data_IF_909831502530
#
_entry.id   IF_909831502530
#
_cell.length_a   1.000
_cell.length_b   1.000
_cell.length_c   1.000
_cell.angle_alpha   90.00
_cell.angle_beta   90.00
_cell.angle_gamma   90.00
#
_symmetry.space_group_name_H-M   'P 1'
#
loop_
_entity.id
_entity.type
_entity.pdbx_description
1 polymer ?
#
# COMPACT_ATOMS: atom_id res chain seq x y z
N UNK A 1 -22.79 -6.75 0.33
CA UNK A 1 -21.92 -6.70 0.48
C UNK A 1 -21.42 -8.11 1.39
N UNK A 2 -20.14 -8.15 0.26
CA UNK A 2 -18.99 -9.75 1.52
C UNK A 2 -18.30 -9.10 2.61
N UNK A 3 -19.04 -9.28 3.78
CA UNK A 3 -17.76 -9.19 5.23
C UNK A 3 -17.14 -10.40 5.32
N UNK A 4 -15.73 -10.23 5.35
CA UNK A 4 -14.53 -11.18 5.41
C UNK A 4 -14.20 -10.87 6.82
N UNK A 5 -13.26 -11.46 7.55
CA UNK A 5 -12.59 -11.49 8.25
C UNK A 5 -11.37 -10.17 7.63
N UNK A 6 -11.08 -10.40 5.85
CA UNK A 6 -10.02 -9.58 5.49
C UNK A 6 -10.54 -7.87 5.06
N UNK A 7 -12.11 -7.53 5.13
CA UNK A 7 -12.87 -6.44 5.20
C UNK A 7 -12.46 -5.71 6.16
N UNK A 8 -13.00 -6.71 7.02
CA UNK A 8 -13.03 -5.89 8.69
C UNK A 8 -11.64 -5.54 9.49
N UNK A 9 -10.60 -6.17 9.15
CA UNK A 9 -9.11 -6.18 9.60
C UNK A 9 -8.72 -4.91 8.91
N UNK A 10 -8.80 -5.06 7.42
CA UNK A 10 -7.86 -3.75 6.53
C UNK A 10 -9.34 -2.45 6.26
N UNK A 11 -10.61 -2.30 6.94
CA UNK A 11 -11.19 -1.47 6.27
C UNK A 11 -11.24 -1.04 4.73
N UNK A 12 -11.62 -2.47 4.10
CA UNK A 12 -11.96 -2.46 2.59
C UNK A 12 -13.30 -3.27 2.18
N UNK A 13 -13.82 -2.90 1.16
CA UNK A 13 -15.11 -2.88 0.60
C UNK A 13 -15.04 -4.69 0.22
N UNK A 14 -14.21 -4.80 -0.41
CA UNK A 14 -13.75 -5.70 -1.54
C UNK A 14 -12.88 -6.98 -0.84
N UNK A 15 -12.90 -8.47 -0.50
CA UNK A 15 -11.24 -8.77 0.12
C UNK A 15 -10.61 -8.99 -1.33
N UNK A 16 -10.24 -7.89 -2.01
CA UNK A 16 -9.27 -8.19 -3.11
C UNK A 16 -7.55 -7.25 -2.77
N UNK A 17 -6.82 -7.62 -2.71
CA UNK A 17 -5.94 -7.26 -2.55
C UNK A 17 -4.65 -6.71 -3.98
N UNK A 18 -4.89 -6.02 -3.82
CA UNK A 18 -3.87 -5.50 -5.24
C UNK A 18 -2.36 -5.55 -4.45
N UNK A 19 -1.59 -6.42 -4.85
CA UNK A 19 0.29 -6.79 -4.73
C UNK A 19 0.87 -5.47 -5.25
N UNK A 20 1.87 -5.91 -4.40
CA UNK A 20 2.99 -4.62 -4.46
C UNK A 20 3.57 -5.41 -5.74
N UNK A 21 4.12 -4.69 -7.01
CA UNK A 21 5.31 -4.78 -7.42
C UNK A 21 6.24 -3.87 -7.62
N UNK A 22 7.56 -3.94 -7.50
CA UNK A 22 8.65 -2.98 -8.07
C UNK A 22 8.39 -2.57 -9.13
N UNK A 23 8.35 -1.35 -9.34
CA UNK A 23 7.92 -0.44 -10.55
C UNK A 23 6.94 -0.31 -10.59
N UNK A 24 5.61 -0.70 -10.35
CA UNK A 24 4.39 -1.45 -11.01
C UNK A 24 3.71 -0.65 -9.80
N UNK A 25 3.53 -1.36 -8.77
CA UNK A 25 2.54 -0.63 -7.48
C UNK A 25 3.08 0.89 -6.63
N UNK A 26 2.77 1.79 -8.00
CA UNK A 26 2.91 3.06 -7.95
C UNK A 26 1.92 3.98 -6.59
N UNK A 27 2.57 5.29 -6.26
CA UNK A 27 0.63 5.59 -5.67
C UNK A 27 -0.37 6.00 -5.92
N UNK A 28 -0.31 5.96 -7.64
CA UNK A 28 -1.97 6.18 -8.41
C UNK A 28 -2.32 4.76 -8.38
N UNK A 29 -1.63 3.53 -8.86
CA UNK A 29 -2.31 2.38 -8.61
C UNK A 29 -2.91 1.90 -7.43
N UNK A 30 -2.39 2.58 -6.12
CA UNK A 30 -2.65 1.93 -4.85
C UNK A 30 -3.53 2.61 -4.66
N UNK A 31 -3.44 4.40 -4.88
CA UNK A 31 -4.91 5.08 -4.63
C UNK A 31 -5.87 4.71 -5.50
N UNK A 32 -6.07 4.23 -6.63
CA UNK A 32 -6.96 3.78 -7.44
C UNK A 32 -7.61 2.24 -6.70
N UNK A 33 -6.82 1.37 -6.33
CA UNK A 33 -7.17 0.45 -5.90
C UNK A 33 -8.22 0.63 -4.78
N UNK A 34 -7.28 1.32 -4.05
CA UNK A 34 -8.02 1.21 -2.73
C UNK A 34 -9.68 2.37 -2.61
N UNK A 35 -9.54 3.31 -3.68
CA UNK A 35 -10.74 4.27 -3.82
C UNK A 35 -11.67 3.05 -4.74
N UNK A 36 -11.27 2.05 -5.76
CA UNK A 36 -12.40 1.17 -6.20
C UNK A 36 -12.89 0.26 -4.82
N UNK A 37 -12.35 -0.06 -3.93
CA UNK A 37 -12.68 -0.71 -2.34
C UNK A 37 -11.99 -1.61 -2.15
N UNK A 38 -11.06 -2.34 -2.94
CA UNK A 38 -9.80 -3.10 -2.46
C UNK A 38 -8.92 -2.58 -1.45
N UNK A 39 -8.10 -3.47 -1.23
CA UNK A 39 -6.59 -2.82 -0.14
C UNK A 39 -5.48 -2.73 -0.99
N UNK A 40 -4.82 -1.72 -1.26
CA UNK A 40 -3.52 -1.36 -2.34
C UNK A 40 -2.14 -2.04 -1.29
N UNK A 41 -1.46 -2.46 -1.66
CA UNK A 41 0.29 -2.21 -1.28
C UNK A 41 0.96 -1.63 -2.21
N UNK A 42 1.94 -0.38 -1.31
CA UNK A 42 2.74 0.43 -2.30
C UNK A 42 4.18 -0.56 -2.34
N UNK A 43 4.71 -0.62 -3.26
CA UNK A 43 5.67 -1.19 -3.39
C UNK A 43 7.34 -0.25 -2.80
N UNK A 44 7.99 -0.71 -1.75
CA UNK A 44 9.20 0.54 -1.40
C UNK A 44 9.98 -1.19 -1.17
N UNK A 45 10.11 -2.01 -1.69
CA UNK A 45 11.74 -2.79 -2.27
C UNK A 45 12.74 -2.02 -2.38
N UNK A 46 13.70 -2.35 -2.07
CA UNK A 46 14.55 -1.72 -2.40
C UNK A 46 14.75 -0.04 -2.79
N UNK A 47 14.10 0.62 -2.01
CA UNK A 47 13.83 2.33 -2.60
C UNK A 47 14.58 2.82 -1.01
N UNK A 48 15.12 3.79 -1.59
CA UNK A 48 15.46 4.79 0.33
C UNK A 48 14.06 5.20 1.01
N UNK A 49 14.57 5.25 1.96
CA UNK A 49 13.01 5.77 3.59
C UNK A 49 12.40 6.88 3.03
N UNK A 50 13.86 7.84 2.19
CA UNK A 50 13.01 9.65 1.59
C UNK A 50 11.82 9.06 0.49
N UNK A 51 12.41 8.26 0.00
CA UNK A 51 11.28 7.91 -1.51
C UNK A 51 10.17 7.02 -0.98
N UNK A 52 9.95 6.18 0.04
CA UNK A 52 9.19 5.40 0.77
C UNK A 52 8.28 6.39 1.04
N UNK A 53 9.11 7.68 1.67
CA UNK A 53 7.77 8.87 2.93
C UNK A 53 7.21 9.38 1.61
N UNK A 54 8.01 9.80 0.93
CA UNK A 54 6.95 10.94 -0.93
C UNK A 54 6.30 10.02 -1.18
N UNK A 55 6.62 9.04 -1.89
CA UNK A 55 5.06 8.04 -2.06
C UNK A 55 4.30 7.80 -1.61
N UNK A 56 4.40 7.14 -0.05
CA UNK A 56 3.24 7.39 1.20
C UNK A 56 2.41 8.94 1.05
N UNK A 57 3.42 9.91 1.26
CA UNK A 57 2.75 11.27 0.88
C UNK A 57 1.58 11.83 0.03
N UNK A 58 2.12 11.06 -1.33
CA UNK A 58 0.87 11.16 -2.72
C UNK A 58 0.12 10.10 -2.49
N UNK A 59 0.27 8.96 -1.89
CA UNK A 59 -1.45 7.91 -1.74
C UNK A 59 -1.75 8.59 -0.98
N UNK A 60 -1.60 9.52 0.27
CA UNK A 60 -2.66 10.24 0.68
C UNK A 60 -3.15 11.37 0.48
N UNK A 61 -2.71 11.77 -0.48
CA UNK A 61 -3.12 12.84 -1.57
C UNK A 61 -4.29 12.36 -2.62
N UNK A 62 -4.56 11.59 -2.45
CA UNK A 62 -4.80 11.17 -3.77
C UNK A 62 -6.12 9.98 -3.12
N UNK A 63 -5.92 9.71 -1.36
CA UNK A 63 -7.22 8.30 -0.98
C UNK A 63 -7.47 8.79 0.67
N UNK A 64 -8.22 9.09 1.27
CA UNK A 64 -8.37 8.97 2.48
C UNK A 64 -8.70 7.47 2.96
N UNK A 65 -8.45 6.31 2.15
CA UNK A 65 -8.97 5.33 2.46
C UNK A 65 -7.06 4.14 3.35
N UNK A 66 -7.50 3.09 3.73
CA UNK A 66 -5.86 2.51 3.93
C UNK A 66 -5.73 2.05 3.47
N UNK A 67 -4.25 1.75 3.36
CA UNK A 67 -3.04 1.24 2.37
C UNK A 67 -2.05 0.52 3.01
N UNK A 68 -1.18 -0.39 2.59
CA UNK A 68 -0.11 -1.00 2.96
C UNK A 68 1.19 -0.32 2.04
N UNK A 69 2.26 -0.79 3.15
CA UNK A 69 3.96 -0.83 2.80
C UNK A 69 4.20 -2.14 2.59
N UNK A 70 4.79 -2.72 0.94
CA UNK A 70 5.72 -3.79 0.96
C UNK A 70 6.92 -3.67 1.33
N UNK A 71 7.95 -4.34 1.69
CA UNK A 71 9.09 -4.03 1.95
C UNK A 71 9.82 -5.48 2.48
N UNK A 72 11.39 -5.75 2.19
CA UNK A 72 12.02 -6.65 2.03
C UNK A 72 12.39 -6.38 3.46
N UNK A 73 12.33 -7.38 4.84
CA UNK A 73 12.90 -7.34 6.05
C UNK A 73 14.40 -7.39 6.13
N UNK A 74 14.86 -8.46 5.19
CA UNK A 74 16.28 -8.49 4.70
C UNK A 74 16.71 -7.17 4.64
N UNK A 75 16.27 -6.07 3.90
CA UNK A 75 17.21 -5.00 3.80
C UNK A 75 17.31 -4.19 5.04
N UNK A 76 18.95 -3.75 4.93
CA UNK A 76 19.46 -2.62 5.82
C UNK A 76 18.95 -1.75 6.17
N UNK A 77 17.89 -1.46 4.92
CA UNK A 77 17.14 -0.07 6.20
C UNK A 77 15.76 -0.75 6.29
N UNK A 78 14.98 -1.47 6.18
CA UNK A 78 14.10 -2.17 6.51
C UNK A 78 13.52 -1.44 7.98
N UNK A 79 14.04 -1.07 9.18
CA UNK A 79 13.86 -0.35 10.00
C UNK A 79 13.62 0.55 9.73
N UNK A 80 13.84 0.97 8.99
CA UNK A 80 13.38 3.15 8.66
C UNK A 80 12.33 3.17 8.12
N UNK A 81 11.65 2.15 7.78
CA UNK A 81 10.72 2.33 6.99
C UNK A 81 9.44 1.58 7.54
N UNK A 82 9.37 0.67 8.91
CA UNK A 82 8.40 0.74 10.10
C UNK A 82 7.87 1.85 10.77
#
# INVERSE_FOLDING_TARGET
MLTTRLTELLGCRYPIVQTAMGWVADPRLVAGSCNAGGFGFLAGATIPPEEMERDILQVKALTDRPFGVNFHMYQPNAADII
#
